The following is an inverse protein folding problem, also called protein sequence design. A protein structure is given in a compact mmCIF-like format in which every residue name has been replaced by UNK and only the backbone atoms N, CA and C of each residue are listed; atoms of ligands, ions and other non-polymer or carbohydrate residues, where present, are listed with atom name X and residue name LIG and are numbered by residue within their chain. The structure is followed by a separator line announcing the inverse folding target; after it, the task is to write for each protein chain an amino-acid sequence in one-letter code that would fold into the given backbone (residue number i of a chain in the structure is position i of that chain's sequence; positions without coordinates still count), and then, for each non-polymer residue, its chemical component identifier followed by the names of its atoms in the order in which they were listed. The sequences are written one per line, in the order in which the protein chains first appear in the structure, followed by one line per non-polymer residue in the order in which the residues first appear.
data_IF_870672700476
#
_entry.id   IF_870672700476
#
_cell.length_a   1.000
_cell.length_b   1.000
_cell.length_c   1.000
_cell.angle_alpha   90.00
_cell.angle_beta   90.00
_cell.angle_gamma   90.00
#
_symmetry.space_group_name_H-M   'P 1'
#
loop_
_entity.id
_entity.type
_entity.pdbx_description
1 polymer ?
#
# COMPACT_ATOMS: atom_id res chain seq x y z
N UNK A 1 -25.75 -9.44 0.12
CA UNK A 1 -24.84 -10.33 0.57
C UNK A 1 -23.97 -10.10 1.56
N UNK A 2 -24.02 -10.99 2.68
CA UNK A 2 -23.84 -10.96 3.87
C UNK A 2 -21.84 -10.73 3.67
N UNK A 3 -21.60 -9.12 4.30
CA UNK A 3 -20.48 -8.36 4.18
C UNK A 3 -19.30 -10.01 4.64
N UNK A 4 -18.39 -10.47 3.86
CA UNK A 4 -17.53 -11.47 4.25
C UNK A 4 -16.43 -10.74 4.94
N UNK A 5 -15.65 -11.22 6.01
CA UNK A 5 -14.17 -10.86 6.17
C UNK A 5 -13.29 -10.26 5.23
N UNK A 6 -12.39 -9.56 5.54
CA UNK A 6 -11.51 -8.88 4.79
C UNK A 6 -10.59 -10.33 4.09
N UNK A 7 -9.81 -10.80 5.14
CA UNK A 7 -9.24 -11.93 5.03
C UNK A 7 -9.80 -12.89 4.17
N UNK A 8 -10.92 -13.56 4.34
CA UNK A 8 -11.46 -14.23 3.70
C UNK A 8 -12.26 -13.57 2.21
N UNK A 9 -12.08 -12.79 2.03
CA UNK A 9 -11.93 -11.91 0.62
C UNK A 9 -10.55 -11.85 -0.04
N UNK A 10 -9.98 -11.55 0.74
CA UNK A 10 -8.15 -11.74 0.41
C UNK A 10 -7.60 -13.04 -0.46
N UNK A 11 -8.38 -14.24 -0.02
CA UNK A 11 -7.98 -15.62 -0.08
C UNK A 11 -8.43 -15.94 -1.21
N UNK A 12 -9.60 -15.43 -1.72
CA UNK A 12 -9.75 -15.34 -2.99
C UNK A 12 -9.49 -14.75 -4.26
N UNK A 13 -9.08 -13.69 -3.75
CA UNK A 13 -8.36 -13.05 -5.03
C UNK A 13 -7.24 -13.74 -5.80
N UNK A 14 -7.22 -13.16 -7.15
CA UNK A 14 -5.98 -13.86 -7.85
C UNK A 14 -4.65 -12.91 -7.59
N UNK A 15 -3.53 -13.68 -7.14
CA UNK A 15 -2.24 -13.10 -6.98
C UNK A 15 -1.58 -13.08 -7.99
N UNK A 16 -0.91 -11.80 -8.06
CA UNK A 16 0.17 -11.44 -9.04
C UNK A 16 1.60 -11.88 -8.05
N UNK A 17 2.84 -11.78 -8.51
CA UNK A 17 3.84 -12.11 -7.77
C UNK A 17 4.52 -10.66 -7.01
N UNK A 18 4.28 -11.12 -6.20
CA UNK A 18 4.61 -9.93 -4.77
C UNK A 18 3.76 -9.16 -4.51
N UNK A 19 2.58 -9.12 -3.40
CA UNK A 19 2.19 -8.72 -2.64
C UNK A 19 2.25 -7.80 -1.15
N UNK A 20 2.03 -6.64 -0.85
CA UNK A 20 2.30 -6.48 0.87
C UNK A 20 0.89 -7.30 1.47
N UNK A 21 2.21 -7.94 2.27
CA UNK A 21 0.92 -8.86 3.35
C UNK A 21 0.13 -8.22 3.84
N UNK A 22 -1.02 -8.68 4.51
CA UNK A 22 -1.75 -7.88 5.82
C UNK A 22 -1.08 -7.27 7.03
N UNK A 23 0.06 -8.25 7.46
CA UNK A 23 0.91 -7.61 8.66
C UNK A 23 1.17 -6.11 8.35
N UNK A 24 2.02 -5.67 6.72
CA UNK A 24 2.50 -4.70 6.43
C UNK A 24 1.83 -3.75 6.56
N UNK A 25 0.37 -3.85 5.10
CA UNK A 25 -0.74 -3.40 5.12
C UNK A 25 -1.63 -2.81 6.36
N UNK A 26 -1.63 -3.75 7.67
CA UNK A 26 -2.18 -2.79 8.75
C UNK A 26 -1.37 -1.92 9.37
N UNK A 27 -0.11 -1.98 9.35
CA UNK A 27 0.91 -0.91 9.45
C UNK A 27 0.85 0.61 9.00
N UNK A 28 0.33 0.68 8.04
CA UNK A 28 -0.44 1.45 7.02
C UNK A 28 -1.59 2.10 7.88
N UNK A 29 -2.37 1.70 7.86
CA UNK A 29 -3.70 2.23 8.58
C UNK A 29 -3.19 2.85 9.98
N UNK A 30 -2.08 1.73 10.57
CA UNK A 30 -2.16 2.30 12.29
C UNK A 30 -1.31 3.22 12.34
N UNK A 31 -0.14 3.72 11.22
CA UNK A 31 1.04 4.81 11.74
C UNK A 31 0.66 6.21 10.80
N UNK A 32 -0.34 6.03 9.70
CA UNK A 32 -1.02 7.24 9.32
C UNK A 32 -2.29 8.26 9.95
N UNK A 33 -3.25 7.16 10.69
CA UNK A 33 -4.40 7.59 11.16
C UNK A 33 -5.50 7.62 10.40
N UNK A 34 -5.24 7.19 8.94
CA UNK A 34 -5.99 7.76 7.84
C UNK A 34 -8.05 7.49 8.51
N UNK A 35 -8.38 8.33 7.66
CA UNK A 35 -10.10 8.33 8.05
C UNK A 35 -10.95 7.40 7.16
N UNK A 36 -12.18 6.86 8.03
CA UNK A 36 -12.50 5.92 6.71
C UNK A 36 -13.38 6.70 5.20
N UNK A 37 -13.29 7.95 5.69
CA UNK A 37 -13.49 8.72 4.56
C UNK A 37 -12.17 9.71 3.66
N UNK A 38 -11.06 9.04 3.94
CA UNK A 38 -9.82 9.77 3.05
C UNK A 38 -9.84 9.43 1.71
N UNK A 39 -9.13 10.07 0.69
CA UNK A 39 -8.93 9.97 -0.57
C UNK A 39 -7.66 9.22 -0.83
N UNK A 40 -7.41 8.04 -1.22
CA UNK A 40 -6.25 7.27 -1.25
C UNK A 40 -5.80 7.37 -2.70
N UNK A 41 -4.56 7.57 -2.70
CA UNK A 41 -4.23 6.97 -4.17
C UNK A 41 -2.40 5.98 -3.61
N UNK A 42 -3.09 5.15 -4.93
CA UNK A 42 -1.98 3.51 -4.70
C UNK A 42 -0.82 3.61 -6.10
N UNK A 43 0.02 3.70 -5.72
CA UNK A 43 0.70 3.01 -7.41
C UNK A 43 1.34 1.64 -7.29
N UNK A 44 1.75 0.74 -8.08
CA UNK A 44 1.80 0.02 -8.23
C UNK A 44 0.50 -1.28 -7.83
N UNK A 45 -0.44 -1.13 -8.54
CA UNK A 45 -1.69 -1.92 -8.10
C UNK A 45 -1.24 -3.41 -7.63
N UNK A 46 -0.57 -4.04 -8.95
CA UNK A 46 -0.34 -5.66 -9.06
C UNK A 46 -1.60 -6.14 -9.18
N UNK A 47 -2.03 -7.12 -8.06
CA UNK A 47 -3.58 -7.64 -8.28
C UNK A 47 -3.98 -6.89 -7.53
N UNK A 48 -4.03 -5.69 -7.13
CA UNK A 48 -4.65 -4.94 -6.43
C UNK A 48 -5.21 -5.21 -5.04
N UNK A 49 -4.54 -5.79 -4.11
CA UNK A 49 -4.66 -6.16 -2.82
C UNK A 49 -4.47 -5.08 -1.83
N UNK A 50 -3.51 -4.51 -2.21
CA UNK A 50 -3.26 -3.65 -0.70
C UNK A 50 -4.42 -1.83 -1.23
N UNK A 51 -4.73 -2.05 -2.63
CA UNK A 51 -5.81 -0.83 -2.92
C UNK A 51 -7.02 -1.59 -1.98
N UNK A 52 -7.05 -3.32 -2.36
CA UNK A 52 -8.33 -3.37 -1.69
C UNK A 52 -8.62 -3.52 -0.52
N UNK A 53 -7.84 -3.49 0.28
CA UNK A 53 -7.54 -3.69 1.70
C UNK A 53 -7.72 -2.42 2.32
N UNK A 54 -7.19 -1.01 1.45
CA UNK A 54 -7.76 0.45 2.23
C UNK A 54 -8.56 0.30 1.89
N UNK A 55 -9.40 0.12 0.57
CA UNK A 55 -10.73 0.43 0.46
C UNK A 55 -11.22 0.03 1.50
N UNK A 56 -11.35 -1.44 1.70
CA UNK A 56 -12.31 -2.46 3.22
C UNK A 56 -12.42 -1.70 4.11
N UNK A 57 -11.23 -0.44 4.21
CA UNK A 57 -11.33 0.25 5.59
C UNK A 57 -11.92 1.93 5.53
N UNK A 58 -11.60 2.14 4.19
CA UNK A 58 -12.03 3.46 4.38
C UNK A 58 -13.23 3.41 3.32
N UNK A 59 -14.13 3.25 3.35
CA UNK A 59 -15.89 2.80 2.99
C UNK A 59 -16.64 4.10 2.48
N UNK A 60 -16.09 5.03 3.28
CA UNK A 60 -16.80 6.70 3.16
C UNK A 60 -15.62 7.30 2.20
N UNK A 61 -14.24 7.25 2.04
CA UNK A 61 -13.42 7.36 1.16
C UNK A 61 -13.55 7.04 -0.30
N UNK A 62 -12.26 7.30 -1.06
CA UNK A 62 -11.72 6.81 -2.09
C UNK A 62 -10.61 6.15 -2.04
N UNK A 63 -10.21 5.10 -3.14
CA UNK A 63 -9.03 4.77 -3.35
C UNK A 63 -9.19 5.01 -4.66
N UNK A 64 -7.76 5.28 -5.23
CA UNK A 64 -7.23 5.13 -6.52
C UNK A 64 -6.19 4.64 -7.03
N UNK A 65 -5.99 3.47 -7.52
CA UNK A 65 -5.19 3.33 -7.85
C UNK A 65 -4.45 2.58 -9.37
N UNK A 66 -3.08 3.00 -9.48
CA UNK A 66 -2.65 2.96 -10.85
C UNK A 66 -2.00 2.06 -10.88
N UNK A 67 -1.65 1.27 -12.32
CA UNK A 67 -0.96 0.23 -12.95
C UNK A 67 -0.71 0.11 -14.13
N UNK A 68 0.61 0.37 -14.61
CA UNK A 68 1.00 0.79 -16.39
C UNK A 68 0.96 -0.77 -16.70
N UNK A 69 0.94 -1.42 -16.50
CA UNK A 69 1.48 -3.41 -16.90
C UNK A 69 -0.36 -3.41 -16.88
N UNK A 70 -1.11 -4.04 -18.18
CA UNK A 70 -2.11 -4.00 -18.86
C UNK A 70 -2.74 -5.45 -18.42
N UNK A 71 -1.88 -6.17 -18.20
CA UNK A 71 -1.86 -7.87 -17.76
C UNK A 71 -2.26 -7.66 -16.40
N UNK A 72 -1.80 -6.67 -15.16
CA UNK A 72 -2.09 -6.30 -14.40
C UNK A 72 -2.83 -6.01 -13.68
N UNK A 73 -3.27 -4.58 -14.64
CA UNK A 73 -4.64 -4.00 -14.68
C UNK A 73 -6.39 -4.31 -14.73
N UNK A 74 -5.89 -5.66 -15.74
CA UNK A 74 -7.26 -6.60 -15.76
C UNK A 74 -7.10 -6.96 -14.66
N UNK A 75 -6.39 -7.89 -14.07
CA UNK A 75 -6.24 -8.81 -12.64
C UNK A 75 -6.63 -8.05 -11.86
N UNK A 76 -6.18 -7.28 -11.16
CA UNK A 76 -6.65 -5.67 -10.34
C UNK A 76 -8.00 -5.52 -10.68
N UNK A 77 -8.60 -5.05 -11.42
CA UNK A 77 -9.73 -4.49 -12.10
C UNK A 77 -10.92 -5.88 -11.86
N UNK A 78 -10.68 -7.26 -12.02
CA UNK A 78 -11.76 -8.42 -11.94
C UNK A 78 -11.37 -8.88 -10.16
N UNK A 79 -10.33 -8.37 -9.04
CA UNK A 79 -10.09 -8.60 -8.44
C UNK A 79 -11.19 -7.84 -7.19
N UNK A 80 -11.26 -6.06 -8.11
CA UNK A 80 -12.10 -5.39 -7.34
C UNK A 80 -13.83 -5.93 -7.49
N UNK A 81 -13.75 -6.29 -8.80
CA UNK A 81 -15.47 -6.68 -9.14
C UNK A 81 -15.72 -7.65 -8.31
N UNK A 82 -15.14 -8.87 -7.99
CA UNK A 82 -14.97 -9.62 -6.76
C UNK A 82 -15.81 -9.28 -5.17
N UNK A 83 -14.58 -8.30 -5.08
CA UNK A 83 -15.06 -7.77 -3.36
C UNK A 83 -16.20 -6.86 -3.53
N UNK A 84 -16.89 -6.64 -4.32
CA UNK A 84 -17.98 -5.46 -4.57
C UNK A 84 -17.96 -4.08 -4.10
N UNK A 85 -16.50 -4.20 -3.48
CA UNK A 85 -16.23 -2.25 -2.99
C UNK A 85 -16.38 -1.71 -4.14
N UNK A 86 -17.31 -0.62 -4.19
CA UNK A 86 -17.80 0.39 -4.74
C UNK A 86 -16.89 1.83 -4.76
N UNK A 87 -15.79 2.13 -3.97
CA UNK A 87 -14.95 2.85 -3.56
C UNK A 87 -13.83 3.07 -4.18
N UNK A 88 -13.28 1.83 -4.75
CA UNK A 88 -12.06 1.76 -5.46
C UNK A 88 -12.24 1.62 -6.91
N UNK A 89 -11.43 2.78 -7.32
CA UNK A 89 -11.03 2.65 -9.26
C UNK A 89 -9.34 2.50 -9.34
N UNK A 90 -9.66 1.35 -10.35
CA UNK A 90 -8.20 0.81 -10.93
C UNK A 90 -7.82 2.01 -12.31
N UNK A 91 -7.07 2.60 -12.57
CA UNK A 91 -6.42 3.43 -13.38
C UNK A 91 -5.12 2.68 -14.22
N UNK A 92 -5.44 2.08 -15.69
CA UNK A 92 -4.31 2.15 -16.42
C UNK A 92 -3.61 2.82 -17.03
N UNK A 93 -2.49 3.24 -16.28
CA UNK A 93 -1.65 4.31 -16.31
C UNK A 93 -0.42 4.29 -15.74
N UNK A 94 0.75 4.75 -16.06
CA UNK A 94 2.02 4.72 -15.70
C UNK A 94 2.09 6.17 -14.93
N UNK A 95 1.76 6.04 -13.60
CA UNK A 95 2.12 7.47 -12.40
C UNK A 95 3.25 7.86 -12.45
N UNK A 96 4.14 7.64 -13.27
CA UNK A 96 5.43 8.70 -13.94
C UNK A 96 4.94 9.42 -14.62
N UNK A 97 4.00 9.07 -15.47
CA UNK A 97 3.41 10.12 -16.48
C UNK A 97 2.83 11.63 -15.77
N UNK A 98 2.16 11.52 -14.36
CA UNK A 98 1.48 12.17 -13.20
C UNK A 98 0.37 11.58 -12.63
N UNK A 99 0.10 12.40 -11.88
CA UNK A 99 -1.03 11.79 -10.55
C UNK A 99 -2.03 12.97 -10.68
N UNK A 100 -3.39 12.34 -11.03
CA UNK A 100 -4.39 13.04 -11.26
C UNK A 100 -5.12 13.44 -10.33
N UNK A 101 -5.11 13.20 -8.77
CA UNK A 101 -5.70 13.45 -8.13
C UNK A 101 -4.90 14.67 -7.31
N UNK A 102 -5.82 15.31 -6.89
CA UNK A 102 -5.06 16.25 -5.88
C UNK A 102 -5.44 16.22 -4.35
N UNK A 103 -4.84 17.12 -3.43
CA UNK A 103 -5.49 17.02 -2.02
C UNK A 103 -5.63 15.76 -1.37
N UNK A 104 -4.36 14.63 -1.83
CA UNK A 104 -4.79 13.20 -1.23
C UNK A 104 -4.06 13.32 0.63
N UNK A 105 -5.12 12.82 1.11
CA UNK A 105 -4.90 12.16 2.60
C UNK A 105 -3.36 10.89 2.60
N UNK A 106 -3.50 9.86 1.90
CA UNK A 106 -2.31 8.91 1.58
C UNK A 106 -2.09 8.93 0.22
N UNK A 107 -0.71 8.69 0.10
CA UNK A 107 -0.08 8.25 -1.15
C UNK A 107 0.35 6.66 -0.60
N UNK A 108 0.28 5.59 -1.04
CA UNK A 108 1.16 4.30 -1.34
C UNK A 108 2.21 4.09 -2.54
N UNK A 109 2.84 3.89 -2.93
CA UNK A 109 3.70 3.47 -3.46
C UNK A 109 4.32 1.89 -2.98
N UNK A 110 3.99 0.90 -4.02
CA UNK A 110 4.66 -0.34 -3.87
C UNK A 110 5.36 -0.93 -5.69
N UNK A 111 6.28 0.11 -6.41
CA UNK A 111 6.54 0.03 -7.33
C UNK A 111 8.35 0.08 -7.58
N UNK A 112 8.80 -0.43 -8.45
CA UNK A 112 10.56 0.43 -9.04
C UNK A 112 10.45 2.23 -9.17
N UNK A 113 11.48 2.06 -8.70
CA UNK A 113 11.39 3.89 -9.10
C UNK A 113 11.19 4.69 -8.21
N UNK A 114 10.34 4.14 -6.97
CA UNK A 114 9.57 4.76 -6.57
C UNK A 114 9.84 6.56 -6.19
N UNK A 115 11.57 6.27 -5.85
CA UNK A 115 12.16 7.83 -5.67
C UNK A 115 11.95 8.91 -6.65
N UNK A 116 11.69 8.06 -7.63
CA UNK A 116 10.95 9.46 -8.84
C UNK A 116 9.67 9.85 -8.61
N UNK A 117 8.77 9.47 -8.11
CA UNK A 117 7.07 9.58 -7.82
C UNK A 117 7.49 10.81 -6.44
N UNK A 118 8.00 10.91 -5.31
CA UNK A 118 8.01 11.64 -4.13
C UNK A 118 8.09 13.02 -4.83
N UNK A 119 8.37 13.55 -5.44
CA UNK A 119 7.92 15.12 -5.61
C UNK A 119 6.81 14.96 -6.12
N UNK A 120 6.22 14.12 -7.14
CA UNK A 120 4.82 14.72 -7.59
C UNK A 120 3.55 13.87 -6.49
N UNK A 121 4.10 13.08 -6.07
CA UNK A 121 2.98 12.67 -4.58
C UNK A 121 3.76 13.93 -3.40
N UNK A 122 4.54 14.34 -3.45
CA UNK A 122 4.61 15.42 -2.19
C UNK A 122 3.28 16.94 -2.93
N UNK A 123 3.58 17.22 -3.75
CA UNK A 123 2.74 18.30 -4.60
C UNK A 123 1.01 17.99 -4.50
N UNK A 124 0.88 15.94 -4.61
CA UNK A 124 -0.18 15.97 -4.88
C UNK A 124 -1.18 15.55 -3.65
N UNK A 125 -0.41 15.00 -2.39
CA UNK A 125 -0.59 15.27 -0.81
C UNK A 125 -1.40 16.93 -0.41
N UNK A 126 -2.48 16.74 0.55
CA UNK A 126 -2.78 17.91 1.45
C UNK A 126 -1.95 17.98 2.52
N UNK A 127 -1.74 18.91 3.46
CA UNK A 127 -1.10 19.50 4.25
C UNK A 127 -1.69 18.34 4.80
N UNK A 128 -0.87 17.75 5.89
CA UNK A 128 -0.54 16.84 7.04
C UNK A 128 -1.15 15.46 5.96
N UNK A 129 -1.08 14.89 4.96
CA UNK A 129 -0.86 13.76 4.41
C UNK A 129 0.06 12.96 4.45
N UNK A 130 -0.01 11.74 4.33
CA UNK A 130 1.01 10.34 4.05
C UNK A 130 1.31 10.17 3.00
N UNK A 131 2.77 10.11 2.52
CA UNK A 131 3.72 9.53 1.36
C UNK A 131 4.06 8.04 2.68
N UNK A 132 3.86 6.66 2.05
CA UNK A 132 4.04 5.75 2.76
C UNK A 132 4.83 5.17 1.36
N UNK A 133 5.88 4.68 1.37
CA UNK A 133 6.50 3.36 0.07
C UNK A 133 7.04 1.77 0.85
N UNK A 134 6.62 1.26 -0.09
CA UNK A 134 7.88 -0.35 0.49
C UNK A 134 8.50 -0.07 -0.48
N UNK A 135 9.43 -0.96 0.34
CA UNK A 135 10.93 -1.35 -1.11
C UNK A 135 11.00 -2.64 -0.17
N UNK A 136 11.42 -3.76 -1.08
CA UNK A 136 11.59 -5.21 -0.95
C UNK A 136 13.63 -5.17 -0.61
N UNK A 137 13.94 -3.84 -1.13
CA UNK A 137 15.44 -3.59 -0.54
C UNK A 137 15.99 -2.32 -0.05
N UNK A 138 16.96 -2.67 0.36
CA UNK A 138 17.31 -1.49 1.18
C UNK A 138 18.04 -0.35 0.23
N UNK A 139 18.66 -0.70 -0.72
CA UNK A 139 18.79 0.39 -1.62
C UNK A 139 17.75 1.24 -1.92
N UNK A 140 16.76 0.69 -2.30
CA UNK A 140 15.62 1.52 -2.72
C UNK A 140 14.89 2.51 -1.68
N UNK A 141 14.89 1.88 -0.40
CA UNK A 141 14.95 2.70 1.08
C UNK A 141 15.90 3.93 0.70
N UNK A 142 17.07 3.57 0.96
CA UNK A 142 18.38 4.73 0.56
C UNK A 142 17.94 5.69 -0.33
N UNK A 143 17.51 5.20 -1.58
CA UNK A 143 17.41 6.17 -2.77
C UNK A 143 16.12 6.94 -2.31
N UNK A 144 15.09 6.56 -2.10
CA UNK A 144 13.29 6.96 -1.28
C UNK A 144 13.38 8.18 -0.53
N UNK A 145 14.61 7.50 0.49
CA UNK A 145 14.86 8.85 1.69
C UNK A 145 16.02 9.91 0.96
N UNK A 146 16.60 9.84 0.06
CA UNK A 146 17.33 10.83 -0.37
C UNK A 146 16.44 11.79 -1.11
N UNK A 147 15.46 11.02 -1.74
CA UNK A 147 14.15 12.48 -2.21
C UNK A 147 12.93 13.03 -1.47
N UNK A 148 12.72 12.18 -0.36
CA UNK A 148 11.67 12.58 0.77
C UNK A 148 12.27 13.70 1.45
N UNK A 149 14.15 13.93 1.80
CA UNK A 149 14.59 14.70 2.58
C UNK A 149 15.38 15.52 2.00
N UNK A 150 14.75 16.03 0.20
CA UNK A 150 15.19 16.81 -0.34
C UNK A 150 13.77 17.83 -0.12
N UNK A 151 12.68 17.49 0.59
CA UNK A 151 11.26 18.41 0.51
C UNK A 151 10.52 18.70 1.57
N UNK A 152 9.85 18.89 1.73
CA UNK A 152 9.20 19.65 3.34
C UNK A 152 8.44 18.42 4.05
N UNK A 153 9.21 16.99 3.67
CA UNK A 153 8.44 16.27 4.80
C UNK A 153 8.75 16.28 6.10
N UNK A 154 8.06 15.67 7.03
CA UNK A 154 8.49 15.63 8.65
C UNK A 154 7.85 14.13 8.87
N UNK A 155 8.16 13.86 10.47
CA UNK A 155 8.17 12.64 10.64
C UNK A 155 8.10 11.14 9.54
N UNK A 156 9.43 11.75 9.10
CA UNK A 156 9.93 10.34 8.33
C UNK A 156 10.50 9.26 9.27
N UNK A 157 10.27 8.17 8.67
CA UNK A 157 10.91 6.69 9.81
C UNK A 157 10.64 5.77 8.69
N UNK A 158 11.44 4.27 9.00
CA UNK A 158 11.12 3.69 8.18
C UNK A 158 11.31 2.24 9.29
N UNK A 159 10.21 1.32 8.97
CA UNK A 159 10.27 0.18 9.56
C UNK A 159 9.58 -1.16 9.25
N UNK A 160 10.95 -2.39 9.73
CA UNK A 160 10.48 -3.29 8.93
C UNK A 160 9.33 -3.93 9.89
N UNK A 161 8.65 -5.31 9.50
CA UNK A 161 7.95 -5.65 9.98
C UNK A 161 7.57 -7.15 10.16
N UNK A 162 8.28 -7.45 11.74
CA UNK A 162 8.32 -8.94 11.53
C UNK A 162 7.58 -9.76 12.81
N UNK A 163 6.90 -10.77 11.90
CA UNK A 163 5.96 -11.50 12.70
C UNK A 163 6.61 -12.86 13.05
N UNK A 164 6.46 -12.92 14.19
CA UNK A 164 7.02 -14.44 14.31
C UNK A 164 5.81 -15.28 14.61
N UNK A 165 5.64 -16.45 14.05
CA UNK A 165 4.37 -17.63 14.48
C UNK A 165 5.15 -18.72 16.06
N UNK A 166 3.99 -19.20 16.69
CA UNK A 166 4.45 -20.26 16.96
C UNK A 166 3.29 -21.09 16.76
N UNK A 167 4.16 -21.93 16.82
CA UNK A 167 3.52 -23.45 17.62
C UNK A 167 2.76 -23.97 18.97
N UNK A 168 2.00 -23.94 19.62
CA UNK A 168 1.93 -23.85 20.70
C UNK A 168 1.23 -25.41 21.37
N UNK A 169 1.89 -26.17 22.10
CA UNK A 169 0.98 -28.38 22.16
C UNK A 169 2.10 -28.44 23.12
N UNK A 170 1.93 -29.58 23.19
CA UNK A 170 2.95 -30.28 23.74
C UNK A 170 4.03 -30.32 23.92
N UNK A 171 5.23 -29.83 22.70
CA UNK A 171 5.97 -29.03 22.64
C UNK A 171 5.97 -27.72 22.07
N UNK A 172 6.20 -26.78 22.77
CA UNK A 172 6.02 -25.12 22.59
C UNK A 172 7.44 -24.48 21.69
N UNK A 173 7.20 -24.25 20.72
CA UNK A 173 8.45 -23.64 19.86
C UNK A 173 7.63 -22.94 18.82
N UNK A 174 8.50 -21.73 18.13
CA UNK A 174 8.42 -20.48 16.96
C UNK A 174 8.05 -21.76 15.89
N UNK A 175 7.59 -21.53 14.88
CA UNK A 175 7.15 -21.93 13.60
C UNK A 175 8.72 -21.49 12.40
N UNK A 176 9.06 -22.37 11.86
CA UNK A 176 10.80 -23.04 11.72
C UNK A 176 10.40 -22.44 10.26
N UNK A 177 9.33 -22.45 9.93
CA UNK A 177 8.99 -21.64 8.66
C UNK A 177 8.14 -20.82 8.41
N UNK A 178 9.04 -19.54 7.93
CA UNK A 178 8.25 -18.50 7.55
C UNK A 178 9.02 -17.00 6.88
N UNK A 179 8.24 -16.34 6.43
CA UNK A 179 8.89 -15.22 5.60
C UNK A 179 9.03 -14.23 6.62
N UNK A 180 10.49 -14.37 7.39
CA UNK A 180 10.63 -13.13 8.08
C UNK A 180 10.99 -11.75 7.56
N UNK A 181 11.53 -11.97 6.49
CA UNK A 181 11.73 -10.35 5.59
C UNK A 181 10.59 -10.12 4.57
N UNK A 182 10.00 -9.46 4.29
CA UNK A 182 9.12 -8.72 3.51
C UNK A 182 9.29 -7.16 2.69
N UNK A 183 9.47 -6.64 3.17
CA UNK A 183 10.09 -5.28 2.93
C UNK A 183 10.07 -4.28 4.06
N UNK A 184 10.80 -3.26 3.82
CA UNK A 184 10.64 -1.97 4.55
C UNK A 184 9.35 -1.09 4.22
N UNK A 185 8.35 -0.36 4.95
CA UNK A 185 7.48 0.71 4.77
C UNK A 185 8.17 1.85 5.27
N UNK A 186 8.19 3.09 4.32
CA UNK A 186 8.67 4.16 4.99
C UNK A 186 7.67 5.28 5.07
N UNK A 187 7.74 5.64 5.58
CA UNK A 187 6.81 6.91 5.98
C UNK A 187 7.39 8.23 5.87
N UNK A 188 6.41 9.41 5.51
CA UNK A 188 6.90 10.64 5.60
C UNK A 188 5.05 11.29 5.04
N UNK A 189 5.27 12.49 6.39
CA UNK A 189 4.02 13.22 6.41
C UNK A 189 4.52 14.34 5.72
N UNK A 190 2.97 15.34 4.85
CA UNK A 190 3.66 16.96 4.65
C UNK A 190 3.57 17.81 5.71
N UNK A 191 4.13 18.62 5.61
CA UNK A 191 3.51 19.64 6.20
C UNK A 191 3.96 21.23 5.70
#
# INVERSE_FOLDING_TARGET
MKRGNLLDILKKLRRVPQIIMPKDASLILAYTGISPDSLIVDAGSGSGFLAIFLAYYCRGGKVVTYEKRPDFAKVAKKNVELTGLKNIVVKEKDVLEGIDEKNIDLMTLDMKSAEKVVKMSFNALKPGGWLVIYSPYIEQVISVREEIEKLNFKEIKTVENIVREWRVGRHTLPEVSGVMHTGWLTFARKY
#
